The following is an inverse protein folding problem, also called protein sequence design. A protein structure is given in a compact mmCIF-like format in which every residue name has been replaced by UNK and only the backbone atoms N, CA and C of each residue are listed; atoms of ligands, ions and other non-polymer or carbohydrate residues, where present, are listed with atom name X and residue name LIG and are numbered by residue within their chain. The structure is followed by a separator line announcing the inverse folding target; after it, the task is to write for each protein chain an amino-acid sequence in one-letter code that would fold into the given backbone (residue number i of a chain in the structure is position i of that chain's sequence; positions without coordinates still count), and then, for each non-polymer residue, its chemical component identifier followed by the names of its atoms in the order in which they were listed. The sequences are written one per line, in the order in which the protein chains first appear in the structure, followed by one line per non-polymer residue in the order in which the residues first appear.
data_IF_049814948213
#
_entry.id   IF_049814948213
#
_cell.length_a   1.000
_cell.length_b   1.000
_cell.length_c   1.000
_cell.angle_alpha   90.00
_cell.angle_beta   90.00
_cell.angle_gamma   90.00
#
_symmetry.space_group_name_H-M   'P 1'
#
loop_
_entity.id
_entity.type
_entity.pdbx_description
1 polymer ?
#
# COMPACT_ATOMS: atom_id res chain seq x y z
N UNK A 1 -17.42 0.20 -6.91
CA UNK A 1 -18.05 0.69 -5.73
C UNK A 1 -17.55 0.06 -4.54
N UNK A 2 -16.68 0.83 -3.74
CA UNK A 2 -15.88 0.58 -2.67
C UNK A 2 -16.77 0.45 -1.53
N UNK A 3 -16.78 -0.90 -0.66
CA UNK A 3 -17.61 -0.75 0.60
C UNK A 3 -16.99 0.04 1.43
N UNK A 4 -18.16 0.55 2.01
CA UNK A 4 -18.78 2.20 2.78
C UNK A 4 -18.32 1.28 4.41
N UNK A 5 -17.20 0.76 4.68
CA UNK A 5 -17.41 0.15 5.45
C UNK A 5 -16.33 0.60 7.08
N UNK A 6 -14.83 0.93 6.65
CA UNK A 6 -13.98 1.35 7.16
C UNK A 6 -13.92 3.08 7.48
N UNK A 7 -14.38 3.70 6.73
CA UNK A 7 -14.11 5.19 6.22
C UNK A 7 -15.90 5.69 7.54
N UNK A 8 -16.70 5.52 6.76
CA UNK A 8 -18.03 5.48 7.47
C UNK A 8 -18.00 5.26 9.26
N UNK A 9 -17.53 4.34 9.55
CA UNK A 9 -17.33 4.10 11.32
C UNK A 9 -16.41 4.97 11.74
N UNK A 10 -15.32 5.08 11.10
CA UNK A 10 -14.42 6.03 11.41
C UNK A 10 -14.53 7.25 11.46
N UNK A 11 -15.44 8.14 10.36
CA UNK A 11 -16.13 9.19 10.42
C UNK A 11 -16.64 9.55 11.17
N UNK A 12 -17.94 8.32 11.80
CA UNK A 12 -18.98 8.12 12.77
C UNK A 12 -18.50 8.69 13.93
N UNK A 13 -17.53 7.82 14.49
CA UNK A 13 -16.73 7.69 15.48
C UNK A 13 -16.11 8.96 15.84
N UNK A 14 -15.48 9.68 14.81
CA UNK A 14 -14.97 10.75 15.17
C UNK A 14 -15.91 11.68 15.28
N UNK A 15 -17.28 12.63 14.84
CA UNK A 15 -18.16 13.00 14.87
C UNK A 15 -18.71 12.90 16.40
N UNK A 16 -18.74 11.66 16.47
CA UNK A 16 -19.55 11.24 18.18
C UNK A 16 -18.40 11.77 19.31
N UNK A 17 -16.87 11.95 19.12
CA UNK A 17 -16.41 12.22 20.21
C UNK A 17 -16.10 13.46 20.14
N UNK A 18 -16.28 14.48 18.96
CA UNK A 18 -16.43 15.77 18.27
C UNK A 18 -17.51 16.06 19.28
N UNK A 19 -18.71 15.73 19.26
CA UNK A 19 -19.91 16.52 19.46
C UNK A 19 -20.32 16.04 21.60
N UNK A 20 -19.47 14.97 21.77
CA UNK A 20 -19.67 14.30 23.15
C UNK A 20 -20.50 14.87 24.33
N UNK A 21 -19.73 16.27 24.14
CA UNK A 21 -20.10 16.90 25.49
C UNK A 21 -21.18 17.43 25.11
N UNK A 22 -22.05 18.06 24.19
CA UNK A 22 -23.09 18.55 23.45
C UNK A 22 -24.05 17.38 23.77
N UNK A 23 -23.69 16.17 23.08
CA UNK A 23 -24.65 15.25 22.94
C UNK A 23 -24.95 14.85 24.62
N UNK A 24 -24.09 14.92 25.57
CA UNK A 24 -24.31 14.28 26.92
C UNK A 24 -25.32 15.35 27.79
N UNK A 25 -24.99 16.53 27.10
CA UNK A 25 -25.79 17.81 27.96
C UNK A 25 -26.89 17.54 27.25
N UNK A 26 -27.70 17.23 25.94
CA UNK A 26 -28.65 17.12 25.48
C UNK A 26 -29.33 16.32 25.71
N UNK A 27 -28.99 14.53 26.02
CA UNK A 27 -29.40 13.53 26.77
C UNK A 27 -29.60 13.60 28.16
N UNK A 28 -28.77 14.74 29.33
CA UNK A 28 -29.34 14.49 30.09
C UNK A 28 -30.53 15.64 30.37
N UNK A 29 -30.93 16.34 29.85
CA UNK A 29 -31.50 17.34 29.68
C UNK A 29 -32.78 16.48 29.44
N UNK A 30 -32.62 15.82 28.41
CA UNK A 30 -33.86 14.78 28.44
C UNK A 30 -34.24 13.34 29.06
N UNK A 31 -33.67 12.90 30.31
CA UNK A 31 -33.47 12.17 30.94
C UNK A 31 -33.15 10.64 30.27
N UNK A 32 -32.00 10.65 29.21
CA UNK A 32 -31.73 9.59 28.46
C UNK A 32 -30.63 9.25 28.60
N UNK A 33 -29.88 9.78 29.70
CA UNK A 33 -27.93 9.83 30.12
C UNK A 33 -27.82 8.17 29.69
N UNK A 34 -28.86 7.42 30.01
CA UNK A 34 -28.39 5.88 30.16
C UNK A 34 -28.13 5.16 28.75
N UNK A 35 -27.90 5.85 27.59
CA UNK A 35 -27.50 6.04 26.85
C UNK A 35 -26.25 5.82 25.85
N UNK A 36 -25.82 6.82 26.81
CA UNK A 36 -24.21 7.46 26.64
C UNK A 36 -23.29 7.11 27.59
N UNK A 37 -24.04 6.77 28.66
CA UNK A 37 -23.55 6.46 29.90
C UNK A 37 -22.59 5.47 30.18
N UNK A 38 -22.76 4.19 29.06
CA UNK A 38 -21.76 3.30 28.86
C UNK A 38 -20.32 3.65 27.62
N UNK A 39 -20.71 4.60 27.18
CA UNK A 39 -19.49 4.83 26.38
C UNK A 39 -18.37 5.28 26.87
N UNK A 40 -17.30 4.56 27.13
CA UNK A 40 -15.98 5.02 27.82
C UNK A 40 -15.14 5.66 26.41
N UNK A 41 -14.91 7.00 26.96
CA UNK A 41 -14.23 7.66 26.16
C UNK A 41 -12.85 7.39 25.60
N UNK A 42 -12.40 6.75 26.44
CA UNK A 42 -10.94 6.16 26.33
C UNK A 42 -10.85 4.85 25.14
N UNK A 43 -12.06 4.34 25.47
CA UNK A 43 -12.50 3.36 24.13
C UNK A 43 -12.60 3.96 23.24
N UNK A 44 -13.76 4.99 22.85
CA UNK A 44 -13.15 5.42 21.85
C UNK A 44 -12.53 5.84 21.00
N UNK A 45 -11.63 7.27 21.90
CA UNK A 45 -10.43 7.38 21.58
C UNK A 45 -9.42 6.20 20.83
N UNK A 46 -9.70 4.89 21.56
CA UNK A 46 -8.45 3.69 21.34
C UNK A 46 -9.20 3.61 19.58
N UNK A 47 -10.07 3.36 19.67
CA UNK A 47 -10.86 3.06 18.19
C UNK A 47 -10.77 3.47 17.07
N UNK A 48 -10.94 5.33 17.45
CA UNK A 48 -10.41 6.44 16.34
C UNK A 48 -9.16 6.19 16.07
N UNK A 49 -8.15 5.85 16.92
CA UNK A 49 -6.72 5.82 17.07
C UNK A 49 -6.22 4.63 15.61
N UNK A 50 -6.90 3.35 16.44
CA UNK A 50 -7.00 2.32 15.77
C UNK A 50 -6.91 2.03 14.00
N UNK A 51 -8.56 2.80 13.57
CA UNK A 51 -8.82 2.80 12.98
C UNK A 51 -8.79 3.86 11.46
N UNK A 52 -8.05 4.68 12.47
CA UNK A 52 -7.38 6.19 10.99
C UNK A 52 -6.38 5.25 10.46
N UNK A 53 -5.25 4.44 10.57
CA UNK A 53 -4.69 3.87 9.49
C UNK A 53 -5.34 3.26 8.03
N UNK A 54 -6.12 2.88 8.52
CA UNK A 54 -7.17 2.17 8.08
C UNK A 54 -7.95 2.89 6.74
N UNK A 55 -8.46 3.93 7.47
CA UNK A 55 -8.84 4.98 6.44
C UNK A 55 -8.19 5.82 6.16
N UNK A 56 -6.71 5.91 6.02
CA UNK A 56 -5.54 7.22 5.21
C UNK A 56 -5.35 6.15 4.23
N UNK A 57 -4.99 4.52 4.70
CA UNK A 57 -4.55 3.93 3.94
C UNK A 57 -6.47 3.83 2.46
N UNK A 58 -7.24 3.38 2.59
CA UNK A 58 -7.65 3.76 1.71
C UNK A 58 -8.50 5.50 0.83
N UNK A 59 -7.87 5.88 1.65
CA UNK A 59 -7.99 7.49 0.85
C UNK A 59 -7.08 7.98 -0.07
N UNK A 60 -6.06 6.79 0.07
CA UNK A 60 -4.78 7.13 -0.11
C UNK A 60 -4.74 5.98 -1.28
N UNK A 61 -4.92 5.19 -1.47
CA UNK A 61 -5.34 3.71 -2.29
C UNK A 61 -6.05 4.45 -3.27
N UNK A 62 -7.64 4.72 -2.93
CA UNK A 62 -9.03 5.08 -4.03
C UNK A 62 -8.39 6.44 -4.97
N UNK A 63 -7.25 7.14 -4.65
CA UNK A 63 -6.88 8.23 -5.20
C UNK A 63 -6.57 7.84 -6.97
N UNK A 64 -7.10 9.10 -7.95
CA UNK A 64 -7.35 8.07 -9.22
C UNK A 64 -6.55 9.55 -10.15
N UNK A 65 -5.88 10.77 -9.03
CA UNK A 65 -4.93 11.38 -9.71
C UNK A 65 -3.23 11.29 -9.78
N UNK A 66 -3.03 10.07 -8.72
CA UNK A 66 -1.40 9.49 -8.93
C UNK A 66 -1.30 8.06 -8.74
N UNK A 67 -0.51 7.52 -8.83
CA UNK A 67 0.53 6.33 -8.89
C UNK A 67 -0.64 5.93 -7.77
N UNK A 68 -1.36 5.18 -7.20
CA UNK A 68 -1.36 4.20 -6.17
C UNK A 68 -0.71 2.92 -6.36
N UNK A 69 -0.51 1.88 -7.40
CA UNK A 69 -0.33 0.90 -6.73
C UNK A 69 0.98 0.49 -6.19
N UNK A 70 2.40 1.55 -6.63
CA UNK A 70 3.11 1.18 -5.80
C UNK A 70 3.07 1.52 -3.82
N UNK A 71 1.88 2.06 -3.85
CA UNK A 71 1.86 2.07 -2.60
C UNK A 71 1.15 0.96 -1.30
N UNK A 72 0.63 0.32 -2.39
CA UNK A 72 -0.41 -0.94 -1.95
C UNK A 72 0.58 -1.63 -0.55
N UNK A 73 2.16 -2.09 -0.96
CA UNK A 73 3.53 -2.76 -0.18
C UNK A 73 3.25 -2.16 0.69
N UNK A 74 3.64 -0.83 1.05
CA UNK A 74 3.82 -0.13 2.28
C UNK A 74 2.43 -0.03 3.11
N UNK A 75 1.20 0.41 2.49
CA UNK A 75 0.45 -0.16 3.42
C UNK A 75 0.28 -0.75 3.72
N UNK A 76 0.64 -2.06 2.85
CA UNK A 76 0.41 -3.72 3.65
C UNK A 76 0.95 -3.84 5.06
N UNK A 77 2.42 -2.94 4.93
CA UNK A 77 3.08 -3.21 5.85
C UNK A 77 3.20 -2.91 7.02
N UNK A 78 2.52 -1.53 7.12
CA UNK A 78 1.67 -0.10 8.01
C UNK A 78 1.13 -0.95 8.39
N UNK A 79 0.19 -1.14 7.76
CA UNK A 79 -0.76 -1.85 8.56
C UNK A 79 -1.08 -3.66 9.27
N UNK A 80 -0.68 -4.14 8.72
CA UNK A 80 0.64 -5.42 10.05
C UNK A 80 1.30 -4.86 10.84
N UNK A 81 1.87 -3.93 10.76
CA UNK A 81 2.74 -3.53 12.29
C UNK A 81 1.24 -2.76 13.21
N UNK A 82 0.87 -2.10 12.60
CA UNK A 82 0.05 -1.41 13.10
C UNK A 82 -0.78 -2.80 14.21
N UNK A 83 -1.67 -3.36 13.64
CA UNK A 83 -2.28 -4.73 14.10
C UNK A 83 -1.37 -5.94 15.23
N UNK A 84 -0.04 -5.25 15.18
CA UNK A 84 0.91 -6.45 16.08
C UNK A 84 0.28 -5.90 17.67
N UNK A 85 0.31 -7.04 18.52
CA UNK A 85 -0.31 -6.37 20.34
C UNK A 85 0.73 -5.89 20.68
N UNK A 86 0.35 -4.29 21.41
CA UNK A 86 1.30 -3.85 21.79
C UNK A 86 1.42 -3.89 23.90
N UNK A 87 1.94 -4.05 24.57
CA UNK A 87 2.44 -4.39 25.88
C UNK A 87 1.38 -3.47 27.01
N UNK A 88 1.42 -2.44 26.16
CA UNK A 88 -0.30 -1.47 26.74
C UNK A 88 -0.90 -1.78 26.62
N UNK A 89 -1.33 -2.76 25.75
CA UNK A 89 -2.91 -2.95 25.41
C UNK A 89 -4.11 -3.12 26.94
N UNK A 90 -4.84 -2.93 27.03
CA UNK A 90 -6.05 -3.56 27.38
C UNK A 90 -6.44 -5.01 26.69
N UNK A 91 -6.98 -5.83 27.47
CA UNK A 91 -7.31 -7.74 26.98
C UNK A 91 -8.14 -7.08 25.70
N UNK A 92 -9.43 -6.52 26.00
CA UNK A 92 -10.07 -6.09 24.41
C UNK A 92 -9.69 -5.62 23.82
N UNK A 93 -8.80 -4.40 23.60
CA UNK A 93 -7.68 -3.65 22.59
C UNK A 93 -6.90 -4.70 21.74
N UNK A 94 -5.85 -5.96 22.74
CA UNK A 94 -5.11 -7.22 22.39
C UNK A 94 -6.11 -7.74 21.51
N UNK A 95 -7.51 -8.24 22.01
CA UNK A 95 -8.03 -9.10 20.72
C UNK A 95 -8.37 -8.59 19.63
N UNK A 96 -8.51 -7.77 19.69
CA UNK A 96 -9.48 -6.41 18.53
C UNK A 96 -7.76 -6.32 17.45
N UNK A 97 -6.38 -6.16 17.55
CA UNK A 97 -5.20 -5.98 17.23
C UNK A 97 -5.37 -7.83 16.39
N UNK A 98 -4.94 -8.39 16.96
CA UNK A 98 -5.27 -9.87 16.39
C UNK A 98 -6.26 -10.25 15.43
N UNK A 99 -7.28 -9.53 15.75
CA UNK A 99 -8.31 -10.09 14.84
C UNK A 99 -8.15 -9.73 13.45
N UNK A 100 -7.68 -8.35 13.60
CA UNK A 100 -7.71 -7.30 12.36
C UNK A 100 -6.02 -7.81 11.83
N UNK A 101 -5.04 -8.69 12.47
CA UNK A 101 -3.63 -9.25 11.83
C UNK A 101 -4.06 -10.02 11.09
N UNK A 102 -4.92 -11.05 11.85
CA UNK A 102 -5.39 -12.68 11.18
C UNK A 102 -6.21 -12.24 9.83
N UNK A 103 -6.99 -11.23 10.09
CA UNK A 103 -7.92 -10.70 8.83
C UNK A 103 -7.10 -10.37 7.71
N UNK A 104 -6.11 -9.28 7.96
CA UNK A 104 -5.24 -8.81 6.70
C UNK A 104 -4.36 -10.09 6.20
N UNK A 105 -3.96 -10.71 7.26
CA UNK A 105 -3.34 -12.11 6.48
C UNK A 105 -3.66 -12.58 5.59
N UNK A 106 -5.42 -12.77 5.82
CA UNK A 106 -6.08 -14.14 5.35
C UNK A 106 -6.48 -13.01 3.84
N UNK A 107 -6.87 -11.91 4.07
CA UNK A 107 -7.29 -10.78 2.77
C UNK A 107 -6.58 -9.91 1.79
N UNK A 108 -5.80 -10.06 2.65
CA UNK A 108 -4.23 -9.15 1.52
C UNK A 108 -3.28 -9.56 1.58
N UNK A 109 -3.72 -10.61 -0.16
CA UNK A 109 -2.49 -10.98 -1.03
C UNK A 109 -1.92 -10.21 -1.70
N UNK A 110 -0.71 -9.95 -1.47
CA UNK A 110 0.12 -8.62 -2.54
C UNK A 110 0.90 -9.64 -3.43
N UNK A 111 0.38 -9.29 -4.94
CA UNK A 111 0.67 -10.15 -6.26
C UNK A 111 1.78 -9.27 -6.28
N UNK A 112 2.80 -9.88 -7.39
CA UNK A 112 3.70 -9.63 -7.56
C UNK A 112 4.10 -8.29 -8.46
N UNK A 113 2.71 -7.79 -9.59
CA UNK A 113 2.49 -6.74 -10.16
C UNK A 113 2.74 -5.30 -9.18
N UNK A 114 2.56 -5.47 -7.75
CA UNK A 114 2.34 -4.44 -6.52
C UNK A 114 3.70 -4.46 -6.23
N UNK A 115 4.48 -5.40 -5.83
CA UNK A 115 5.92 -5.54 -5.49
C UNK A 115 6.80 -4.47 -6.53
N UNK A 116 6.54 -5.05 -8.32
CA UNK A 116 7.15 -4.28 -9.13
C UNK A 116 6.99 -3.02 -8.93
N UNK A 117 5.40 -2.95 -9.05
CA UNK A 117 5.32 -0.96 -8.90
C UNK A 117 5.62 -0.57 -7.63
N UNK A 118 5.97 -1.03 -6.89
CA UNK A 118 6.90 0.05 -5.26
C UNK A 118 8.27 -0.36 -5.80
N UNK A 119 8.60 -1.30 -6.56
CA UNK A 119 10.77 -1.68 -6.63
C UNK A 119 10.48 -0.43 -7.73
N UNK A 120 9.77 0.18 -8.63
CA UNK A 120 9.69 1.14 -9.52
C UNK A 120 9.74 2.42 -9.24
N UNK A 121 9.09 2.39 -7.90
CA UNK A 121 9.20 3.76 -7.61
C UNK A 121 10.82 3.84 -6.96
N UNK A 122 11.20 5.10 -6.91
CA UNK A 122 12.41 5.27 -6.42
C UNK A 122 12.93 5.81 -5.11
N UNK A 123 11.64 6.40 -4.70
CA UNK A 123 12.25 6.10 -2.50
C UNK A 123 11.63 4.88 -2.22
N UNK A 124 11.45 3.75 -3.11
CA UNK A 124 11.14 2.41 -2.30
C UNK A 124 11.73 1.50 -3.15
N UNK A 125 12.58 1.54 -3.74
CA UNK A 125 12.99 0.98 -4.86
C UNK A 125 14.14 -0.05 -3.89
N UNK A 126 14.25 -0.18 -2.77
CA UNK A 126 15.45 -1.08 -2.06
C UNK A 126 14.27 -2.04 -1.32
N UNK A 127 12.84 -2.03 -1.38
CA UNK A 127 11.69 -2.75 -0.88
C UNK A 127 12.19 -3.17 0.21
N UNK A 128 12.97 -2.36 1.27
CA UNK A 128 13.48 -2.69 2.79
C UNK A 128 11.78 -2.86 3.58
N UNK A 129 10.78 -2.75 3.55
CA UNK A 129 9.73 -3.05 4.20
C UNK A 129 9.27 -4.75 4.05
N UNK A 130 9.36 -5.20 2.49
CA UNK A 130 9.74 -6.70 2.64
C UNK A 130 10.85 -7.40 2.90
N UNK A 131 10.99 -8.80 3.10
CA UNK A 131 11.96 -9.95 3.50
C UNK A 131 13.00 -9.98 2.58
N UNK A 132 13.69 -10.65 2.91
CA UNK A 132 14.86 -10.37 1.93
C UNK A 132 14.70 -11.78 1.15
N UNK A 133 14.26 -12.01 1.37
CA UNK A 133 13.70 -13.74 0.39
C UNK A 133 12.80 -12.88 -0.67
N UNK A 134 11.69 -12.15 -0.08
CA UNK A 134 10.74 -11.57 -1.28
C UNK A 134 11.41 -10.60 -2.34
N UNK A 135 12.51 -9.79 -1.10
CA UNK A 135 13.06 -8.83 -2.42
C UNK A 135 13.87 -9.33 -3.68
N UNK A 136 14.66 -10.52 -3.21
CA UNK A 136 15.33 -11.29 -4.26
C UNK A 136 14.35 -11.40 -5.26
N UNK A 137 13.33 -12.02 -4.98
CA UNK A 137 12.29 -12.70 -5.70
C UNK A 137 11.92 -11.45 -6.68
N UNK A 138 11.77 -10.50 -6.28
CA UNK A 138 11.38 -9.39 -6.83
C UNK A 138 12.16 -8.88 -8.19
N UNK A 139 13.27 -8.80 -7.27
CA UNK A 139 14.88 -8.59 -8.55
C UNK A 139 14.82 -9.48 -9.46
N UNK A 140 14.54 -10.84 -9.30
CA UNK A 140 14.74 -12.00 -10.11
C UNK A 140 13.64 -12.30 -11.28
N UNK A 141 12.41 -11.66 -10.49
CA UNK A 141 11.18 -11.47 -11.77
C UNK A 141 11.25 -10.25 -12.58
N UNK A 142 11.95 -9.04 -12.41
CA UNK A 142 12.16 -7.79 -13.12
C UNK A 142 13.41 -8.37 -13.55
N UNK A 143 14.25 -9.09 -13.69
CA UNK A 143 15.55 -9.08 -14.68
C UNK A 143 15.19 -10.15 -15.71
N UNK A 144 14.32 -11.06 -15.34
CA UNK A 144 13.40 -12.04 -16.66
C UNK A 144 12.69 -11.32 -17.18
N UNK A 145 11.76 -10.18 -16.66
CA UNK A 145 10.81 -9.42 -17.83
C UNK A 145 12.24 -8.57 -18.47
N UNK A 146 13.25 -8.07 -18.17
CA UNK A 146 13.62 -7.23 -18.79
C UNK A 146 14.52 -8.16 -19.83
N UNK A 147 15.29 -9.14 -19.75
CA UNK A 147 15.16 -10.24 -20.69
C UNK A 147 14.53 -10.78 -21.51
N UNK A 148 13.12 -11.22 -21.44
CA UNK A 148 12.12 -11.41 -22.49
C UNK A 148 12.09 -10.24 -23.37
N UNK A 149 12.09 -8.85 -22.33
CA UNK A 149 12.06 -7.47 -23.52
C UNK A 149 12.78 -7.53 -24.40
N UNK A 150 14.11 -7.79 -23.96
CA UNK A 150 15.32 -7.47 -24.90
C UNK A 150 15.47 -8.39 -26.04
N UNK A 151 15.20 -9.62 -25.88
CA UNK A 151 14.62 -10.90 -26.80
C UNK A 151 13.81 -10.86 -27.87
N UNK A 152 12.53 -10.43 -27.22
CA UNK A 152 11.30 -9.39 -28.14
C UNK A 152 11.95 -8.43 -29.14
N UNK A 153 12.86 -7.41 -28.44
CA UNK A 153 13.17 -6.23 -28.82
C UNK A 153 13.90 -6.60 -30.07
N UNK A 154 14.71 -7.78 -29.97
CA UNK A 154 15.63 -8.28 -30.89
C UNK A 154 15.53 -8.56 -32.29
N UNK A 155 13.72 -9.33 -31.96
CA UNK A 155 13.17 -9.80 -33.16
C UNK A 155 12.47 -8.65 -34.21
N UNK A 156 11.97 -7.55 -33.29
CA UNK A 156 10.79 -6.43 -33.81
C UNK A 156 12.05 -5.06 -34.35
N UNK A 157 13.20 -5.07 -34.37
CA UNK A 157 14.34 -4.14 -34.63
C UNK A 157 13.90 -2.61 -34.31
N UNK A 158 13.02 -2.11 -32.81
CA UNK A 158 13.13 -0.85 -32.48
C UNK A 158 14.59 -0.50 -31.52
N UNK A 159 15.24 0.43 -32.11
CA UNK A 159 16.38 1.11 -31.63
C UNK A 159 16.29 2.03 -30.74
N UNK A 160 15.23 2.50 -30.51
CA UNK A 160 15.34 3.83 -29.45
C UNK A 160 14.79 2.86 -28.18
N UNK A 161 13.84 2.05 -27.73
CA UNK A 161 14.02 1.68 -26.40
C UNK A 161 14.76 0.74 -25.80
N UNK A 162 16.32 0.51 -26.13
CA UNK A 162 17.12 -0.57 -26.10
C UNK A 162 18.18 0.30 -25.78
N UNK A 163 18.21 1.42 -25.68
CA UNK A 163 19.84 2.42 -24.67
C UNK A 163 19.35 2.62 -23.38
N UNK A 164 17.93 3.30 -23.22
CA UNK A 164 17.55 3.34 -21.68
C UNK A 164 17.44 1.91 -20.73
N UNK A 165 16.96 0.41 -21.63
CA UNK A 165 16.50 -0.89 -21.05
C UNK A 165 18.55 -1.15 -20.33
N UNK A 166 19.28 -0.49 -21.44
CA UNK A 166 20.79 -0.87 -21.43
C UNK A 166 21.15 -0.43 -20.28
N UNK A 167 21.01 1.06 -19.91
CA UNK A 167 21.42 2.01 -19.20
C UNK A 167 20.78 1.25 -17.63
N UNK A 168 20.03 0.86 -17.83
CA UNK A 168 19.42 0.41 -16.66
C UNK A 168 19.91 -1.13 -16.22
N UNK A 169 20.23 -1.88 -17.31
CA UNK A 169 20.34 -3.17 -17.03
C UNK A 169 22.18 -3.01 -16.69
N UNK A 170 22.55 -2.11 -17.33
CA UNK A 170 23.83 -2.19 -16.52
C UNK A 170 23.51 -1.52 -15.22
N UNK A 171 23.03 -0.34 -15.17
CA UNK A 171 23.33 -0.12 -13.47
C UNK A 171 22.96 -0.95 -12.24
N UNK A 172 21.95 -1.76 -13.03
CA UNK A 172 21.53 -2.95 -12.17
C UNK A 172 21.96 -4.60 -12.21
N UNK A 173 23.04 -4.68 -13.30
CA UNK A 173 23.69 -5.56 -13.43
C UNK A 173 25.64 -5.47 -12.71
N UNK A 174 25.88 -4.12 -13.00
CA UNK A 174 27.10 -3.85 -12.56
C UNK A 174 27.04 -3.67 -11.14
N UNK A 175 26.14 -3.41 -10.64
CA UNK A 175 26.04 -2.77 -9.14
C UNK A 175 26.20 -4.01 -8.42
N UNK A 176 27.03 -3.90 -7.48
CA UNK A 176 27.15 -4.98 -6.73
C UNK A 176 25.95 -4.97 -5.21
N UNK A 177 25.19 -6.23 -4.63
CA UNK A 177 23.99 -5.77 -3.53
C UNK A 177 24.34 -4.70 -2.82
N UNK A 178 25.44 -4.49 -2.48
CA UNK A 178 25.79 -3.54 -1.51
C UNK A 178 25.33 -1.92 -1.93
N UNK A 179 25.81 -2.19 -3.36
CA UNK A 179 25.99 -0.32 -3.72
C UNK A 179 23.99 0.06 -4.29
N UNK A 180 23.56 -1.26 -4.48
CA UNK A 180 22.12 -0.27 -4.89
C UNK A 180 21.44 0.30 -3.80
N UNK A 181 21.93 -0.28 -2.68
CA UNK A 181 21.24 0.98 -1.39
C UNK A 181 21.82 2.39 -2.00
N UNK A 182 22.63 2.64 -2.46
CA UNK A 182 22.79 4.13 -1.87
C UNK A 182 22.45 5.14 -3.17
N UNK A 183 22.11 4.89 -4.40
CA UNK A 183 22.30 5.30 -5.40
C UNK A 183 20.69 5.59 -6.06
N UNK A 184 20.17 6.91 -5.90
CA UNK A 184 18.58 7.28 -6.75
C UNK A 184 18.93 7.42 -7.99
N UNK A 185 18.25 6.90 -8.80
CA UNK A 185 17.99 7.38 -10.24
C UNK A 185 17.58 8.68 -10.48
N UNK A 186 17.81 9.69 -11.44
CA UNK A 186 17.58 10.67 -12.10
C UNK A 186 15.95 10.39 -12.32
N UNK A 187 15.28 12.03 -12.24
CA UNK A 187 13.57 11.82 -12.00
C UNK A 187 13.10 11.87 -13.58
N UNK A 188 14.07 12.08 -14.45
CA UNK A 188 13.67 11.99 -15.88
C UNK A 188 13.58 10.35 -16.83
N UNK A 189 14.77 10.07 -16.65
CA UNK A 189 14.54 8.50 -17.05
C UNK A 189 13.19 7.88 -16.47
N UNK A 190 13.04 8.00 -14.75
CA UNK A 190 11.85 7.85 -14.61
C UNK A 190 10.33 7.80 -14.89
N UNK A 191 9.96 8.75 -15.00
CA UNK A 191 9.00 9.43 -16.15
C UNK A 191 8.53 8.78 -17.31
N UNK A 192 9.82 8.04 -18.24
CA UNK A 192 9.57 7.53 -19.62
C UNK A 192 9.74 5.77 -19.23
N UNK A 193 10.22 5.38 -17.92
CA UNK A 193 9.87 4.17 -17.68
C UNK A 193 8.40 4.15 -17.14
N UNK A 194 8.10 4.90 -16.65
CA UNK A 194 6.49 4.84 -16.05
C UNK A 194 5.27 4.62 -16.99
N UNK A 195 5.34 5.53 -18.20
CA UNK A 195 4.76 6.12 -19.28
C UNK A 195 4.45 4.47 -20.03
N UNK A 196 5.84 3.67 -20.21
CA UNK A 196 6.30 3.00 -20.67
C UNK A 196 5.53 1.61 -20.32
N UNK A 197 5.45 1.36 -18.83
CA UNK A 197 5.12 0.28 -18.19
C UNK A 197 3.70 0.13 -17.61
N UNK A 198 2.87 1.56 -18.24
CA UNK A 198 1.32 1.62 -18.07
C UNK A 198 0.62 1.57 -19.54
N UNK A 199 1.77 1.63 -20.80
CA UNK A 199 1.26 1.04 -21.95
C UNK A 199 1.66 -0.57 -22.09
N UNK A 200 2.83 -1.15 -21.56
CA UNK A 200 2.61 -2.45 -21.27
C UNK A 200 1.72 -3.09 -20.61
N UNK A 201 1.20 -2.98 -19.60
CA UNK A 201 0.20 -3.11 -18.59
C UNK A 201 -1.08 -3.46 -19.36
N UNK A 202 -1.64 -1.91 -19.76
CA UNK A 202 -2.74 -1.63 -21.13
C UNK A 202 -2.66 -2.59 -22.45
N UNK A 203 -1.41 -2.76 -23.03
CA UNK A 203 -1.55 -3.87 -23.83
C UNK A 203 -1.95 -5.60 -23.75
N UNK A 204 -1.37 -5.61 -22.40
CA UNK A 204 -1.68 -6.69 -21.62
C UNK A 204 -2.96 -7.44 -21.41
N UNK A 205 -3.68 -6.11 -20.82
CA UNK A 205 -4.96 -6.38 -20.52
C UNK A 205 -5.97 -6.39 -22.11
N UNK A 206 -5.54 -5.76 -22.83
CA UNK A 206 -6.23 -5.75 -24.42
C UNK A 206 -5.99 -7.24 -24.84
N UNK A 207 -4.57 -8.05 -24.70
CA UNK A 207 -4.61 -9.15 -25.24
C UNK A 207 -5.57 -10.60 -24.29
N UNK A 208 -5.95 -10.11 -23.17
CA UNK A 208 -6.46 -10.93 -22.25
C UNK A 208 -8.37 -10.98 -22.08
N UNK A 209 -8.59 -9.68 -23.34
CA UNK A 209 -10.13 -9.36 -23.69
C UNK A 209 -10.14 -9.95 -25.33
N UNK A 210 -9.60 -10.33 -25.92
CA UNK A 210 -9.92 -11.21 -27.19
C UNK A 210 -9.82 -12.77 -27.46
N UNK A 211 -10.20 -13.13 -26.11
CA UNK A 211 -10.62 -14.48 -26.08
C UNK A 211 -11.77 -14.95 -25.36
#
# INVERSE_FOLDING_TARGET
MGDTRFSTVYLTLTSIQAIYHELHEKLEALGESARIEKIALDTLGFLIDFLKPFYESQRELEGDKYPTLNRVCLWCEKLKHHCQPNAQDSPQQAVMRKRHEDWLARKVIIQDLRKIATFLWPIFNQLRMLSHSDRNAVHAHVRTLLQAMAAAHTRAGLRACYRICQDWLAWFLLSPPAAVATASMPSAQQKEIWAFLQQATSASQRANFRK
#
